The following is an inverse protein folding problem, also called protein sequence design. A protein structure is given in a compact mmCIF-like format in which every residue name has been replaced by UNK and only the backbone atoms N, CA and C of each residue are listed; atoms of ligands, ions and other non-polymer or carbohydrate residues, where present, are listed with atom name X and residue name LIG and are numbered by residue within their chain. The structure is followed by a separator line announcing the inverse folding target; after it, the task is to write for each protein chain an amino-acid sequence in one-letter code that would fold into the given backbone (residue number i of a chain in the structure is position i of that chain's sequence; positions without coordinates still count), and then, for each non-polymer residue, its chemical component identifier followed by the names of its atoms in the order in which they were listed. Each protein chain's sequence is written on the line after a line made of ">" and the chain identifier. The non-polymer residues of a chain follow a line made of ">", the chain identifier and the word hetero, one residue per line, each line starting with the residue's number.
data_IF_370663717443
#
_entry.id   IF_370663717443
#
_cell.length_a   1.000
_cell.length_b   1.000
_cell.length_c   1.000
_cell.angle_alpha   90.00
_cell.angle_beta   90.00
_cell.angle_gamma   90.00
#
_symmetry.space_group_name_H-M   'P 1'
#
loop_
_entity.id
_entity.type
_entity.pdbx_description
1 polymer ?
#
# COMPACT_ATOMS: atom_id res chain seq x y z
N UNK A 1 -8.22 -29.76 -2.84
CA UNK A 1 -8.38 -28.75 -2.69
C UNK A 1 -7.08 -27.92 -1.72
N UNK A 2 -6.28 -27.18 -2.61
CA UNK A 2 -4.91 -26.57 -2.48
C UNK A 2 -4.83 -25.52 -2.41
N UNK A 3 -5.06 -25.13 -0.81
CA UNK A 3 -5.47 -23.91 -0.33
C UNK A 3 -3.81 -23.51 -0.43
N UNK A 4 -3.22 -22.42 -1.04
CA UNK A 4 -2.15 -21.66 -1.23
C UNK A 4 -1.91 -21.15 -0.02
N UNK A 5 -0.99 -21.08 0.87
CA UNK A 5 -1.04 -21.00 2.54
C UNK A 5 -0.54 -19.49 2.45
N UNK A 6 0.26 -18.85 1.21
CA UNK A 6 -0.19 -17.32 1.33
C UNK A 6 -1.47 -16.97 1.29
N UNK A 7 -2.07 -17.60 0.36
CA UNK A 7 -3.75 -17.09 0.29
C UNK A 7 -4.17 -17.20 1.99
N UNK A 8 -3.77 -18.46 2.45
CA UNK A 8 -4.61 -19.12 3.99
C UNK A 8 -4.06 -18.25 5.08
N UNK A 9 -2.83 -17.53 5.26
CA UNK A 9 -1.94 -16.95 6.23
C UNK A 9 -2.74 -15.32 5.75
N UNK A 10 -3.02 -14.94 4.90
CA UNK A 10 -3.68 -13.71 4.35
C UNK A 10 -4.59 -13.49 4.94
N UNK A 11 -6.00 -14.49 4.45
CA UNK A 11 -6.79 -14.86 4.47
C UNK A 11 -7.24 -14.86 6.48
N UNK A 12 -6.59 -15.63 7.03
CA UNK A 12 -6.48 -15.48 8.23
C UNK A 12 -5.78 -14.20 8.98
N UNK A 13 -4.93 -13.19 8.63
CA UNK A 13 -4.80 -12.58 9.48
C UNK A 13 -5.69 -10.87 9.05
N UNK A 14 -6.17 -11.30 7.59
CA UNK A 14 -7.02 -9.66 7.21
C UNK A 14 -8.48 -9.73 7.03
N UNK A 15 -8.76 -10.91 7.64
CA UNK A 15 -10.16 -11.44 7.05
C UNK A 15 -10.57 -11.67 6.33
N UNK A 16 -11.60 -13.02 6.19
CA UNK A 16 -12.26 -13.40 5.14
C UNK A 16 -13.44 -12.30 4.74
N UNK A 17 -13.51 -11.62 3.19
CA UNK A 17 -13.76 -10.33 2.75
C UNK A 17 -13.15 -9.66 2.29
N UNK A 18 -11.60 -9.07 2.28
CA UNK A 18 -11.47 -7.70 1.59
C UNK A 18 -11.79 -7.69 0.64
N UNK A 19 -11.65 -6.17 0.47
CA UNK A 19 -11.76 -5.57 -0.94
C UNK A 19 -10.51 -5.52 -2.16
N UNK A 20 -10.80 -5.67 -3.72
CA UNK A 20 -9.76 -6.25 -4.63
C UNK A 20 -8.04 -5.38 -4.25
N UNK A 21 -8.97 -4.09 -3.75
CA UNK A 21 -8.14 -2.82 -3.76
C UNK A 21 -7.23 -2.77 -2.41
N UNK A 22 -7.48 -3.99 -1.58
CA UNK A 22 -6.87 -4.05 0.06
C UNK A 22 -5.75 -5.55 -0.64
N UNK A 23 -5.88 -6.22 -1.45
CA UNK A 23 -5.23 -7.46 -1.67
C UNK A 23 -4.22 -7.03 -2.31
N UNK A 24 -4.55 -6.38 -3.48
CA UNK A 24 -3.63 -5.68 -4.63
C UNK A 24 -2.05 -4.93 -3.84
N UNK A 25 -3.24 -4.15 -2.76
CA UNK A 25 -2.18 -3.39 -1.99
C UNK A 25 -0.87 -4.46 -1.21
N UNK A 26 -1.55 -5.67 -0.32
CA UNK A 26 -0.73 -6.46 0.14
C UNK A 26 0.23 -7.20 -0.41
N UNK A 27 -0.04 -7.76 -1.63
CA UNK A 27 0.90 -8.29 -2.56
C UNK A 27 2.02 -7.07 -3.68
N UNK A 28 1.69 -6.20 -3.45
CA UNK A 28 2.80 -5.32 -3.75
C UNK A 28 3.66 -5.18 -2.64
N UNK A 29 3.39 -5.37 -1.92
CA UNK A 29 4.16 -4.48 -0.25
C UNK A 29 4.50 -5.98 0.10
N UNK A 30 4.24 -7.00 0.03
CA UNK A 30 4.63 -8.34 -0.33
C UNK A 30 5.61 -8.73 -0.96
N UNK A 31 5.47 -8.63 -2.72
CA UNK A 31 6.56 -8.25 -3.50
C UNK A 31 7.81 -7.47 -3.04
N UNK A 32 7.71 -6.09 -3.02
CA UNK A 32 8.32 -5.27 -2.57
C UNK A 32 9.50 -5.88 -1.36
N UNK A 33 9.15 -6.21 0.05
CA UNK A 33 9.49 -6.79 0.72
C UNK A 33 10.52 -8.30 0.59
N UNK A 34 9.99 -9.38 -0.18
CA UNK A 34 10.69 -10.19 -0.73
C UNK A 34 11.67 -9.82 -1.98
N UNK A 35 11.69 -8.86 -2.88
CA UNK A 35 12.57 -8.33 -3.50
C UNK A 35 14.20 -8.10 -3.25
N UNK A 36 13.72 -7.23 -2.03
CA UNK A 36 14.59 -6.44 -1.32
C UNK A 36 15.65 -7.58 -0.59
N UNK A 37 14.68 -8.24 0.13
CA UNK A 37 14.90 -9.65 1.24
C UNK A 37 16.48 -10.70 0.35
N UNK A 38 15.24 -11.00 -1.08
CA UNK A 38 16.17 -12.23 -1.77
C UNK A 38 17.57 -11.02 -2.38
N UNK A 39 17.54 -9.83 -2.61
CA UNK A 39 18.99 -9.12 -2.73
C UNK A 39 20.13 -9.53 -1.43
N UNK A 40 19.42 -9.31 -0.56
CA UNK A 40 20.04 -9.38 0.68
C UNK A 40 20.77 -10.60 0.90
N UNK A 41 19.88 -12.04 0.55
CA UNK A 41 20.19 -13.13 0.68
C UNK A 41 21.26 -13.80 -0.41
N UNK A 42 21.62 -13.06 -1.12
CA UNK A 42 22.81 -13.22 -2.05
C UNK A 42 24.31 -12.58 -0.77
N UNK A 43 24.32 -12.13 -0.02
CA UNK A 43 25.50 -12.23 0.65
C UNK A 43 25.66 -12.87 2.07
N UNK A 44 24.46 -14.16 1.76
CA UNK A 44 25.01 -14.93 2.77
C UNK A 44 25.92 -15.89 2.43
N UNK A 45 26.39 -16.98 3.68
CA UNK A 45 27.76 -17.78 2.90
C UNK A 45 26.45 -18.56 2.13
N UNK A 46 27.24 -19.60 1.50
CA UNK A 46 26.83 -20.64 0.77
C UNK A 46 25.83 -21.57 1.24
N UNK A 47 26.57 -21.88 3.19
CA UNK A 47 25.90 -22.68 3.87
C UNK A 47 25.11 -22.70 4.43
N UNK A 48 24.30 -21.20 4.27
CA UNK A 48 23.36 -20.14 5.36
C UNK A 48 22.06 -20.78 4.02
N UNK A 49 20.85 -21.72 4.84
CA UNK A 49 19.98 -22.08 3.97
C UNK A 49 19.34 -21.23 3.64
N UNK A 50 19.31 -19.74 3.31
CA UNK A 50 18.74 -18.91 3.09
C UNK A 50 19.15 -17.96 1.68
N UNK A 51 20.66 -18.38 1.88
CA UNK A 51 21.45 -18.01 0.78
C UNK A 51 20.85 -18.32 -1.02
N UNK A 52 20.59 -17.37 -2.04
CA UNK A 52 20.23 -17.54 -2.62
C UNK A 52 18.66 -17.83 -2.79
N UNK A 53 17.72 -17.74 -1.86
CA UNK A 53 16.58 -17.56 -1.61
C UNK A 53 15.72 -16.70 -2.27
N UNK A 54 15.48 -17.07 -3.32
CA UNK A 54 14.66 -16.02 -4.14
C UNK A 54 13.26 -15.32 -4.10
N UNK A 55 12.50 -14.04 -4.66
CA UNK A 55 11.17 -14.09 -4.51
C UNK A 55 10.39 -15.28 -4.40
N UNK A 56 10.23 -16.13 -5.41
CA UNK A 56 9.75 -16.81 -5.79
C UNK A 56 9.70 -17.96 -4.16
N UNK A 57 10.50 -18.53 -3.88
CA UNK A 57 10.84 -19.57 -2.55
C UNK A 57 10.01 -18.09 -1.60
N UNK A 58 10.48 -17.09 -0.98
CA UNK A 58 10.33 -15.96 -0.29
C UNK A 58 8.42 -16.15 -0.31
N UNK A 59 7.99 -15.79 -1.44
CA UNK A 59 5.97 -16.01 -1.64
C UNK A 59 5.89 -17.04 -1.80
N UNK A 60 6.46 -18.15 -1.88
CA UNK A 60 5.60 -19.44 -1.98
C UNK A 60 5.24 -20.01 -3.24
N UNK A 61 5.96 -19.09 -4.54
CA UNK A 61 5.26 -19.16 -5.39
C UNK A 61 5.22 -20.45 -6.31
N UNK A 62 4.74 -21.21 -7.20
CA UNK A 62 4.63 -22.32 -8.12
C UNK A 62 5.02 -23.44 -7.66
N UNK A 63 6.44 -23.53 -7.94
CA UNK A 63 6.78 -25.06 -7.06
C UNK A 63 6.83 -25.30 -5.82
N UNK A 64 7.00 -23.95 -5.17
CA UNK A 64 7.05 -23.96 -3.33
C UNK A 64 5.83 -23.65 -2.91
N UNK A 65 4.68 -23.77 -3.49
CA UNK A 65 3.52 -23.52 -2.96
C UNK A 65 3.22 -24.85 -2.25
N UNK A 66 3.80 -25.77 -2.46
CA UNK A 66 3.51 -27.39 -1.56
C UNK A 66 3.45 -27.32 -0.08
N UNK A 67 2.41 -27.39 0.60
CA UNK A 67 3.02 -27.55 1.82
C UNK A 67 3.60 -28.58 2.69
N UNK A 68 4.09 -29.56 2.03
CA UNK A 68 4.72 -30.81 2.35
C UNK A 68 5.59 -31.21 2.46
N UNK A 69 5.83 -29.65 1.07
CA UNK A 69 7.66 -29.73 0.60
C UNK A 69 8.27 -28.57 1.42
N UNK A 70 7.34 -27.23 1.38
CA UNK A 70 7.35 -26.10 2.58
C UNK A 70 8.01 -27.10 3.91
N UNK A 71 7.26 -27.96 5.02
CA UNK A 71 7.10 -28.70 6.36
C UNK A 71 8.72 -29.15 6.40
N UNK A 72 9.59 -29.16 4.88
CA UNK A 72 10.73 -29.40 5.37
C UNK A 72 12.11 -28.38 4.60
N UNK A 73 12.04 -27.38 5.34
CA UNK A 73 12.45 -26.40 4.78
C UNK A 73 13.36 -26.27 6.38
N UNK A 74 14.75 -24.91 6.00
CA UNK A 74 15.20 -24.86 7.27
C UNK A 74 14.25 -23.62 8.01
N UNK A 75 14.30 -23.85 9.39
CA UNK A 75 13.68 -23.65 10.36
C UNK A 75 13.95 -21.73 9.96
N UNK A 76 15.25 -21.37 10.07
CA UNK A 76 15.31 -20.02 9.25
C UNK A 76 14.91 -19.09 8.01
N UNK A 77 14.77 -20.13 7.13
CA UNK A 77 13.96 -19.58 5.95
C UNK A 77 12.66 -19.58 5.75
N UNK A 78 11.89 -20.25 6.80
CA UNK A 78 10.61 -20.72 7.45
C UNK A 78 10.11 -18.93 8.25
N UNK A 79 11.20 -18.63 9.28
CA UNK A 79 11.01 -17.38 9.99
C UNK A 79 11.39 -16.58 9.02
N UNK A 80 12.01 -16.34 7.88
CA UNK A 80 12.14 -15.02 7.26
C UNK A 80 11.12 -14.89 6.35
N UNK A 81 9.99 -16.11 5.70
CA UNK A 81 8.99 -15.63 5.15
C UNK A 81 8.09 -15.25 6.14
N UNK A 82 7.94 -15.38 7.66
CA UNK A 82 6.72 -15.49 8.20
C UNK A 82 7.06 -13.49 8.30
N UNK A 83 7.96 -13.41 8.51
CA UNK A 83 9.19 -11.68 9.14
C UNK A 83 8.34 -11.20 7.94
N UNK A 84 8.90 -11.74 6.62
CA UNK A 84 7.85 -11.18 5.31
C UNK A 84 6.49 -10.90 5.49
N UNK A 85 5.74 -11.75 5.45
CA UNK A 85 4.32 -12.04 5.35
C UNK A 85 3.74 -10.76 6.77
N UNK A 86 4.57 -10.46 7.66
CA UNK A 86 3.73 -9.81 8.99
C UNK A 86 4.44 -9.18 8.74
N UNK A 87 5.34 -8.40 7.95
CA UNK A 87 5.88 -6.74 7.24
C UNK A 87 5.05 -6.58 6.39
N UNK A 88 4.35 -7.43 5.21
CA UNK A 88 3.46 -6.63 3.83
C UNK A 88 2.00 -6.72 4.41
N UNK A 89 1.13 -7.13 5.84
CA UNK A 89 0.10 -7.23 6.34
C UNK A 89 0.04 -5.55 6.98
N UNK A 90 1.35 -5.21 8.30
CA UNK A 90 1.42 -4.34 8.54
C UNK A 90 1.31 -3.02 7.82
N UNK A 91 2.50 -3.37 6.88
CA UNK A 91 2.58 -1.91 5.60
C UNK A 91 1.23 -1.98 4.89
N UNK A 92 0.45 -2.97 4.86
CA UNK A 92 -1.03 -2.90 3.78
C UNK A 92 -2.07 -2.09 4.85
N UNK A 93 -1.83 -2.66 6.19
CA UNK A 93 -2.17 -1.63 7.32
C UNK A 93 -2.21 -0.36 7.45
N UNK A 94 -1.00 -0.15 7.16
CA UNK A 94 -0.46 1.48 7.45
C UNK A 94 -0.87 2.23 6.37
N UNK A 95 -1.14 1.58 5.16
CA UNK A 95 -1.30 2.37 3.64
C UNK A 95 -2.60 2.71 3.78
N UNK A 96 -3.81 1.13 4.38
CA UNK A 96 -4.71 1.48 4.59
C UNK A 96 -5.32 2.70 5.16
N UNK A 97 -4.78 2.61 6.58
CA UNK A 97 -5.42 3.59 7.32
C UNK A 97 -4.45 5.01 6.74
N UNK A 98 -3.22 5.54 6.07
CA UNK A 98 -3.12 6.58 5.64
C UNK A 98 -3.77 6.80 4.48
N UNK A 99 -4.61 6.26 3.55
CA UNK A 99 -5.28 6.06 2.35
C UNK A 99 -6.55 7.15 3.39
N UNK A 100 -6.79 6.12 4.26
CA UNK A 100 -7.99 6.72 4.87
C UNK A 100 -7.91 8.14 5.39
N UNK A 101 -6.48 8.49 6.18
CA UNK A 101 -6.63 10.10 6.85
C UNK A 101 -6.48 11.44 5.54
N UNK A 102 -5.86 11.20 4.74
CA UNK A 102 -6.30 12.36 3.51
C UNK A 102 -7.51 12.23 3.02
N UNK A 103 -8.08 11.52 2.40
CA UNK A 103 -9.73 11.50 2.12
C UNK A 103 -10.40 11.95 2.74
N UNK A 104 -10.44 11.59 4.37
CA UNK A 104 -10.82 12.93 5.22
C UNK A 104 -11.13 13.87 5.58
N UNK A 105 -9.61 14.60 5.15
CA UNK A 105 -9.41 15.97 5.13
C UNK A 105 -10.48 16.61 4.39
N UNK A 106 -11.58 17.62 5.11
CA UNK A 106 -12.63 18.27 4.82
C UNK A 106 -12.07 19.82 4.92
N UNK A 107 -12.98 20.96 3.73
CA UNK A 107 -12.39 22.61 4.61
C UNK A 107 -13.34 22.48 5.42
N UNK A 108 -13.11 23.07 6.43
CA UNK A 108 -14.28 23.64 7.85
C UNK A 108 -14.84 25.28 6.87
N UNK A 109 -16.38 25.44 7.67
CA UNK A 109 -16.99 26.66 6.97
C UNK A 109 -16.33 27.75 7.12
N UNK A 110 -15.23 28.22 8.00
CA UNK A 110 -14.32 29.04 8.29
C UNK A 110 -12.86 29.16 7.53
N UNK A 111 -12.63 27.91 6.92
CA UNK A 111 -11.29 27.80 6.46
C UNK A 111 -11.37 28.38 5.42
N UNK A 112 -9.95 28.91 5.19
CA UNK A 112 -9.68 30.00 3.30
C UNK A 112 -9.31 28.28 2.56
N UNK A 113 -9.58 28.23 1.40
CA UNK A 113 -9.48 27.74 0.59
C UNK A 113 -7.99 27.01 0.04
N UNK A 114 -7.12 27.86 0.05
CA UNK A 114 -5.66 27.85 0.53
C UNK A 114 -5.11 26.89 1.18
N UNK A 115 -5.82 27.07 2.38
CA UNK A 115 -4.84 26.83 3.69
C UNK A 115 -5.30 25.32 3.50
N UNK A 116 -6.88 25.12 2.97
CA UNK A 116 -7.15 23.56 2.93
C UNK A 116 -6.64 22.84 1.81
N UNK A 117 -6.19 23.53 0.69
CA UNK A 117 -4.96 23.06 -0.24
C UNK A 117 -4.02 22.25 0.33
N UNK A 118 -3.38 23.17 1.17
CA UNK A 118 -2.15 23.14 1.30
C UNK A 118 -2.32 21.71 2.56
N UNK A 119 -3.03 21.59 3.55
CA UNK A 119 -3.35 20.42 4.29
C UNK A 119 -2.99 19.00 3.27
N UNK A 120 -4.20 19.11 2.62
CA UNK A 120 -3.85 17.76 1.37
C UNK A 120 -2.94 18.05 1.16
N UNK A 121 -2.25 19.25 0.38
CA UNK A 121 -0.74 18.51 -0.12
C UNK A 121 -0.12 18.11 0.88
N UNK A 122 0.43 18.79 1.65
CA UNK A 122 0.96 18.07 3.42
C UNK A 122 1.13 16.72 3.77
N UNK A 123 -0.24 16.48 3.66
CA UNK A 123 -1.14 14.91 3.98
C UNK A 123 0.03 14.12 2.58
N UNK A 124 -0.84 14.54 1.05
CA UNK A 124 -0.27 13.70 0.23
C UNK A 124 1.54 13.44 0.28
N UNK A 125 1.96 14.30 0.19
CA UNK A 125 3.80 14.43 0.30
C UNK A 125 4.03 13.58 1.40
N UNK A 126 3.80 13.29 2.28
CA UNK A 126 4.23 12.21 3.49
C UNK A 126 4.26 10.50 2.56
N UNK A 127 3.06 10.47 1.95
CA UNK A 127 2.25 9.11 1.69
C UNK A 127 2.69 8.86 -0.03
N UNK A 128 2.75 10.07 -0.64
CA UNK A 128 2.80 9.66 -2.33
C UNK A 128 4.18 10.02 -2.86
N UNK A 129 5.29 8.97 -3.45
CA UNK A 129 6.38 9.70 -3.87
C UNK A 129 6.17 9.98 -5.41
N UNK A 130 4.87 10.02 -6.08
CA UNK A 130 4.67 10.43 -7.31
C UNK A 130 3.93 11.62 -7.83
N UNK A 131 5.02 12.44 -8.01
CA UNK A 131 4.52 14.05 -7.98
C UNK A 131 3.37 14.50 -8.72
N UNK A 132 3.01 13.46 -9.57
CA UNK A 132 1.64 13.46 -10.96
C UNK A 132 0.81 13.22 -9.92
N UNK A 133 0.82 12.43 -9.32
CA UNK A 133 -0.04 11.15 -8.34
C UNK A 133 -0.70 12.21 -7.80
N UNK A 134 0.26 13.14 -6.49
CA UNK A 134 -0.11 14.21 -6.06
C UNK A 134 -1.17 15.49 -6.60
N UNK A 135 -0.17 15.80 -7.39
CA UNK A 135 -1.10 17.04 -8.14
C UNK A 135 -2.83 16.34 -8.55
N UNK A 136 -2.90 15.11 -8.90
CA UNK A 136 -4.10 14.29 -9.56
C UNK A 136 -5.18 14.38 -8.16
N UNK A 137 -4.30 13.66 -7.42
CA UNK A 137 -5.34 13.22 -5.92
C UNK A 137 -5.80 15.11 -5.21
N UNK A 138 -4.53 15.72 -5.05
CA UNK A 138 -4.58 16.99 -4.69
C UNK A 138 -5.96 18.07 -4.81
N UNK A 139 -6.14 18.00 -6.62
CA UNK A 139 -7.05 18.67 -7.29
C UNK A 139 -8.39 17.92 -6.98
N UNK A 140 -8.69 16.24 -7.05
CA UNK A 140 -9.61 15.58 -6.61
C UNK A 140 -10.34 16.03 -5.84
N UNK A 141 -9.42 15.64 -4.32
CA UNK A 141 -9.86 16.03 -3.04
C UNK A 141 -10.09 17.69 -2.72
N UNK A 142 -9.26 18.42 -2.93
CA UNK A 142 -9.90 19.66 -2.70
C UNK A 142 -11.04 19.77 -3.62
N UNK A 143 -11.82 19.46 -4.96
CA UNK A 143 -12.81 19.36 -5.66
C UNK A 143 -13.99 18.93 -4.44
N UNK A 144 -13.87 17.19 -4.31
CA UNK A 144 -14.82 16.75 -3.57
C UNK A 144 -15.18 17.01 -1.87
N UNK A 145 -14.10 18.00 -1.81
CA UNK A 145 -14.26 17.93 -0.14
C UNK A 145 -14.38 19.26 0.43
N UNK A 146 -14.51 20.27 -0.90
CA UNK A 146 -14.72 21.87 -0.46
C UNK A 146 -15.90 22.04 0.48
N UNK A 147 -15.75 23.19 1.40
CA UNK A 147 -17.39 23.71 1.73
C UNK A 147 -17.96 24.09 0.74
N UNK A 148 -19.60 24.01 1.26
CA UNK A 148 -20.78 24.59 0.60
C UNK A 148 -20.88 25.68 -0.61
N UNK A 149 -19.48 26.84 0.01
CA UNK A 149 -19.30 27.89 -0.83
C UNK A 149 -18.44 27.96 -1.77
N UNK A 150 -17.60 27.44 -1.33
CA UNK A 150 -16.08 26.85 -2.43
C UNK A 150 -16.71 26.02 -3.56
N UNK A 151 -17.28 24.78 -3.13
CA UNK A 151 -18.14 23.88 -3.68
C UNK A 151 -18.79 24.68 -5.24
N UNK A 152 -20.16 25.67 -4.51
CA UNK A 152 -20.20 26.62 -5.86
C UNK A 152 -19.93 27.54 -6.56
N UNK A 153 -18.49 28.07 -6.27
CA UNK A 153 -17.79 28.42 -7.28
C UNK A 153 -17.15 28.02 -8.07
N UNK A 154 -16.46 26.74 -7.62
CA UNK A 154 -16.04 25.54 -8.16
C UNK A 154 -16.46 24.92 -9.19
N UNK A 155 -17.38 25.27 -9.03
CA UNK A 155 -18.91 23.92 -9.90
C UNK A 155 -19.45 25.26 -11.13
N UNK A 156 -19.19 26.54 -10.64
CA UNK A 156 -19.46 27.66 -11.42
C UNK A 156 -18.20 27.79 -13.08
N UNK A 157 -17.06 26.96 -12.52
CA UNK A 157 -16.10 27.55 -13.42
C UNK A 157 -16.07 26.96 -14.83
N UNK A 158 -15.44 27.10 -15.72
CA UNK A 158 -16.32 26.32 -16.96
C UNK A 158 -15.04 25.10 -17.48
N UNK A 159 -15.12 24.33 -17.97
CA UNK A 159 -14.25 23.08 -17.84
C UNK A 159 -14.15 22.12 -16.90
N UNK A 160 -12.78 21.24 -16.74
CA UNK A 160 -12.24 20.73 -15.32
C UNK A 160 -11.10 21.55 -14.86
N UNK A 161 -11.40 22.48 -13.72
CA UNK A 161 -10.33 24.16 -13.61
C UNK A 161 -9.52 22.79 -12.95
N UNK A 162 -8.22 23.52 -12.62
CA UNK A 162 -6.87 23.38 -12.34
C UNK A 162 -6.70 23.25 -10.95
N UNK A 163 -5.90 23.17 -10.18
CA UNK A 163 -6.11 23.87 -8.66
C UNK A 163 -5.70 25.08 -8.80
N UNK A 164 -4.66 25.75 -9.46
CA UNK A 164 -4.24 27.29 -9.65
C UNK A 164 -5.93 27.33 -9.91
N UNK A 165 -6.61 27.19 -11.13
CA UNK A 165 -8.16 28.13 -10.97
C UNK A 165 -9.23 28.37 -9.71
N UNK A 166 -8.77 27.26 -8.56
CA UNK A 166 -9.59 27.28 -7.57
C UNK A 166 -8.96 28.01 -6.30
N UNK A 167 -8.04 28.66 -6.62
CA UNK A 167 -7.27 29.13 -5.64
C UNK A 167 -7.43 30.56 -5.77
#
# INVERSE_FOLDING_TARGET
>A
MSGDRASEATEMHLGTGKKPVQFTVFEDNWRQMAERTAAENMRFPPYDPRFAAGVDILMELGVHSNPDAQARWDPQLIKQGQKIDIGAILKTIETAATKTQYVKITQSLEEPFLQFVEKIAAALEKHIGDDNVRQLLCKQLAKGNANADCSKIIEALPRDPSLTDMV
#
